data_IF_754028464137
#
_entry.id   IF_754028464137
#
_cell.length_a   1.000
_cell.length_b   1.000
_cell.length_c   1.000
_cell.angle_alpha   90.00
_cell.angle_beta   90.00
_cell.angle_gamma   90.00
#
_symmetry.space_group_name_H-M   'P 1'
#
loop_
_entity.id
_entity.type
_entity.pdbx_description
1 polymer ?
#
# COMPACT_ATOMS: atom_id res chain seq x y z
N UNK A 1 -12.96 -2.94 40.34
CA UNK A 1 -11.93 -2.69 39.41
C UNK A 1 -12.44 -3.05 38.26
N UNK A 2 -13.48 -2.41 37.02
CA UNK A 2 -14.16 -2.56 36.14
C UNK A 2 -12.98 -2.30 34.88
N UNK A 3 -12.63 -3.66 34.35
CA UNK A 3 -12.11 -3.88 32.85
C UNK A 3 -12.58 -2.84 32.17
N UNK A 4 -12.41 -2.20 31.57
CA UNK A 4 -12.58 -1.54 30.29
C UNK A 4 -12.74 -1.83 28.96
N UNK A 5 -13.95 -2.22 28.05
CA UNK A 5 -13.91 -2.76 26.54
C UNK A 5 -12.92 -2.51 26.32
N UNK A 6 -11.98 -3.54 25.53
CA UNK A 6 -11.36 -3.37 24.16
C UNK A 6 -12.42 -2.79 23.05
N UNK A 7 -12.21 -1.54 22.67
CA UNK A 7 -13.42 -1.36 21.16
C UNK A 7 -12.59 -1.33 20.19
N UNK A 8 -12.80 -2.24 19.43
CA UNK A 8 -12.50 -2.94 18.17
C UNK A 8 -12.71 -0.86 17.02
N UNK A 9 -12.15 -0.40 17.29
CA UNK A 9 -11.68 0.97 16.28
C UNK A 9 -10.48 1.29 16.28
N UNK A 10 -9.63 0.92 15.22
CA UNK A 10 -8.28 1.02 15.13
C UNK A 10 -7.91 1.14 16.08
N UNK A 11 -6.51 -0.06 16.47
CA UNK A 11 -5.59 0.08 16.95
C UNK A 11 -4.68 0.69 17.03
N UNK A 12 -4.66 1.90 17.80
CA UNK A 12 -3.84 2.99 17.59
C UNK A 12 -3.10 2.73 18.60
N UNK A 13 -1.56 2.59 17.76
CA UNK A 13 -0.49 2.36 18.74
C UNK A 13 0.25 2.94 19.12
N UNK A 14 0.91 3.36 20.18
CA UNK A 14 1.58 5.16 20.77
C UNK A 14 2.88 4.93 19.63
N UNK A 15 2.59 6.23 19.03
CA UNK A 15 3.84 6.25 18.32
C UNK A 15 5.26 6.84 19.38
N UNK A 16 4.82 7.55 20.00
CA UNK A 16 6.03 7.90 20.73
C UNK A 16 7.25 7.23 21.10
N UNK A 17 8.39 7.27 20.70
CA UNK A 17 9.28 6.70 20.53
C UNK A 17 10.12 6.10 22.15
N UNK A 18 9.23 6.00 23.27
CA UNK A 18 9.34 5.88 24.54
C UNK A 18 8.50 4.68 24.89
N UNK A 19 7.50 4.42 24.05
CA UNK A 19 6.86 3.45 24.45
C UNK A 19 6.38 2.05 23.63
N UNK A 20 6.66 1.98 23.04
CA UNK A 20 7.00 0.31 21.89
C UNK A 20 7.05 -0.70 23.01
N UNK A 21 6.41 -1.33 23.56
CA UNK A 21 6.35 -2.64 24.40
C UNK A 21 7.19 -3.74 23.56
N UNK A 22 8.01 -4.47 23.77
CA UNK A 22 8.72 -5.37 22.90
C UNK A 22 8.06 -6.48 22.38
N UNK A 23 8.16 -6.87 21.21
CA UNK A 23 7.31 -7.72 20.68
C UNK A 23 7.43 -9.16 21.65
N UNK A 24 8.76 -9.46 22.31
CA UNK A 24 8.83 -10.54 22.96
C UNK A 24 8.13 -10.44 23.94
N UNK A 25 7.62 -9.58 24.47
CA UNK A 25 7.41 -9.13 26.15
C UNK A 25 6.05 -9.72 26.01
N UNK A 26 5.17 -9.44 24.77
CA UNK A 26 4.27 -9.25 24.14
C UNK A 26 3.74 -10.92 24.64
N UNK A 27 4.32 -11.64 23.73
CA UNK A 27 4.66 -13.29 23.33
C UNK A 27 5.12 -13.99 24.65
N UNK A 28 5.77 -13.30 25.68
CA UNK A 28 5.90 -13.68 27.32
C UNK A 28 4.78 -13.72 28.06
N UNK A 29 3.90 -12.32 27.59
CA UNK A 29 2.82 -11.69 28.96
C UNK A 29 1.69 -12.55 28.66
N UNK A 30 1.54 -13.51 27.30
CA UNK A 30 0.05 -14.43 26.89
C UNK A 30 0.71 -15.64 27.61
N UNK A 31 2.27 -15.82 27.00
CA UNK A 31 2.44 -17.61 27.86
C UNK A 31 2.05 -17.35 29.42
N UNK A 32 2.86 -16.41 29.96
CA UNK A 32 2.25 -16.60 31.51
C UNK A 32 1.07 -16.65 31.74
N UNK A 33 0.45 -15.43 31.55
CA UNK A 33 -1.52 -15.38 31.72
C UNK A 33 -2.22 -16.11 31.42
N UNK A 34 -1.72 -17.12 30.14
CA UNK A 34 -2.58 -18.18 29.33
C UNK A 34 -1.57 -19.29 29.13
N UNK A 35 -0.91 -20.21 29.83
CA UNK A 35 -0.29 -21.34 28.91
C UNK A 35 -0.68 -21.82 27.97
N UNK A 36 -0.01 -22.17 26.74
CA UNK A 36 -0.22 -23.01 25.75
C UNK A 36 -1.19 -22.29 24.70
N UNK A 37 -1.35 -21.00 24.97
CA UNK A 37 -1.53 -19.67 23.63
C UNK A 37 -0.19 -19.90 22.80
N UNK A 38 -0.97 -19.64 21.16
CA UNK A 38 0.21 -20.38 19.90
C UNK A 38 -0.04 -18.84 19.77
N UNK A 39 1.73 -18.39 20.81
CA UNK A 39 2.06 -17.01 20.89
C UNK A 39 3.26 -16.91 19.54
N UNK A 40 3.56 -18.24 18.62
CA UNK A 40 4.52 -17.71 17.57
C UNK A 40 4.36 -16.69 16.56
N UNK A 41 3.07 -16.73 16.27
CA UNK A 41 2.77 -15.64 15.22
C UNK A 41 3.30 -14.23 15.52
N UNK A 42 3.38 -14.06 17.04
CA UNK A 42 3.35 -12.68 17.54
C UNK A 42 4.56 -11.87 17.03
N UNK A 43 5.79 -12.54 17.23
CA UNK A 43 6.77 -12.17 16.52
C UNK A 43 7.18 -11.89 14.84
N UNK A 44 5.93 -12.14 14.09
CA UNK A 44 6.03 -12.35 12.72
C UNK A 44 4.80 -10.50 12.29
N UNK A 45 3.49 -11.36 12.73
CA UNK A 45 2.48 -9.94 12.78
C UNK A 45 2.81 -9.06 13.15
N UNK A 46 3.10 -9.13 14.32
CA UNK A 46 2.89 -7.84 15.17
C UNK A 46 3.97 -6.66 14.38
N UNK A 47 5.08 -7.35 14.33
CA UNK A 47 6.20 -6.15 13.39
C UNK A 47 5.41 -5.61 12.17
N UNK A 48 4.55 -6.38 11.54
CA UNK A 48 4.48 -6.45 10.12
C UNK A 48 3.07 -5.07 10.35
N UNK A 49 2.51 -5.20 11.14
CA UNK A 49 1.37 -4.19 11.76
C UNK A 49 2.00 -2.63 11.96
N UNK A 50 2.73 -3.00 12.71
CA UNK A 50 3.37 -1.61 13.31
C UNK A 50 4.50 -1.21 11.90
N UNK A 51 5.03 -2.29 11.32
CA UNK A 51 6.18 -1.41 9.96
C UNK A 51 4.58 -0.64 9.12
N UNK A 52 3.40 -1.39 9.01
CA UNK A 52 2.52 -1.02 7.52
C UNK A 52 2.06 0.19 8.43
N UNK A 53 1.71 0.53 9.28
CA UNK A 53 1.45 1.54 10.19
C UNK A 53 2.26 3.09 9.66
N UNK A 54 3.92 2.41 10.28
CA UNK A 54 4.91 3.69 10.38
C UNK A 54 5.24 3.92 8.69
N UNK A 55 4.94 2.80 7.61
CA UNK A 55 5.59 3.53 6.81
C UNK A 55 4.14 4.13 5.99
N UNK A 56 3.09 3.06 6.09
CA UNK A 56 2.22 4.20 5.63
C UNK A 56 1.67 5.76 6.06
N UNK A 57 1.92 6.42 7.33
CA UNK A 57 1.78 7.51 8.04
C UNK A 57 3.23 8.10 7.35
N UNK A 58 4.48 7.84 7.17
CA UNK A 58 5.73 8.43 6.39
C UNK A 58 5.07 8.40 5.03
N UNK A 59 4.86 7.95 4.17
CA UNK A 59 4.35 7.97 2.74
C UNK A 59 3.43 8.66 2.94
N UNK A 60 2.36 8.46 3.78
CA UNK A 60 1.10 9.58 3.63
C UNK A 60 1.68 11.65 4.01
N UNK A 61 2.77 11.42 4.62
CA UNK A 61 3.55 13.18 4.98
C UNK A 61 4.35 13.27 3.48
N UNK A 62 4.93 12.24 2.73
CA UNK A 62 5.60 12.36 1.62
C UNK A 62 4.75 12.27 0.38
N UNK A 63 3.37 12.35 0.03
CA UNK A 63 2.29 12.71 -0.39
C UNK A 63 1.80 14.05 -0.80
N UNK A 64 1.57 14.27 0.67
CA UNK A 64 1.02 15.79 1.40
C UNK A 64 1.86 16.76 0.88
N UNK A 65 3.13 16.66 1.16
CA UNK A 65 4.07 17.23 0.48
C UNK A 65 4.73 17.51 -0.32
N UNK A 66 4.48 16.56 -1.84
CA UNK A 66 3.87 16.68 -3.20
C UNK A 66 2.43 16.88 -4.03
N UNK A 67 1.69 17.55 -2.66
CA UNK A 67 0.68 17.83 -3.23
C UNK A 67 -0.43 16.68 -3.98
N UNK A 68 -0.26 15.61 -3.63
CA UNK A 68 -0.69 13.77 -4.65
C UNK A 68 -1.43 13.72 -3.31
N UNK A 69 -2.37 12.78 -3.64
CA UNK A 69 -3.13 11.72 -2.85
C UNK A 69 -2.81 10.53 -3.45
N UNK A 70 -3.28 9.43 -2.60
CA UNK A 70 -2.53 7.67 -3.20
C UNK A 70 -3.81 7.15 -4.36
N UNK A 71 -4.53 7.82 -4.54
CA UNK A 71 -5.20 7.35 -5.45
C UNK A 71 -5.31 8.02 -6.89
N UNK A 72 -4.76 9.25 -6.68
CA UNK A 72 -3.65 9.60 -8.36
C UNK A 72 -2.31 9.12 -8.37
N UNK A 73 -1.45 8.87 -7.34
CA UNK A 73 -0.18 8.26 -7.33
C UNK A 73 -0.21 6.93 -7.67
N UNK A 74 -1.70 5.69 -7.43
CA UNK A 74 -1.82 5.29 -8.08
C UNK A 74 -1.86 4.54 -9.72
N UNK A 75 -3.04 5.68 -9.96
CA UNK A 75 -3.44 5.77 -11.81
C UNK A 75 -2.47 6.15 -12.50
N UNK A 76 -1.64 7.08 -12.01
CA UNK A 76 -0.39 7.54 -12.31
C UNK A 76 0.75 6.22 -12.50
N UNK A 77 0.76 5.48 -11.76
CA UNK A 77 1.87 5.07 -11.54
C UNK A 77 1.79 2.90 -12.67
N UNK A 78 0.25 3.04 -12.28
CA UNK A 78 -0.20 2.14 -13.37
C UNK A 78 0.25 2.12 -14.83
N UNK A 79 -0.38 3.59 -14.65
CA UNK A 79 -0.47 4.17 -16.58
C UNK A 79 1.42 4.02 -16.85
N UNK A 80 2.21 4.76 -15.80
CA UNK A 80 3.74 4.74 -16.16
C UNK A 80 4.35 3.58 -16.67
N UNK A 81 3.99 2.32 -15.20
CA UNK A 81 4.19 0.84 -15.77
C UNK A 81 4.16 0.26 -16.65
N UNK A 82 2.94 0.47 -17.60
CA UNK A 82 2.73 -0.22 -18.64
C UNK A 82 3.05 0.12 -19.88
N UNK A 83 4.48 1.02 -20.08
CA UNK A 83 5.22 1.06 -20.93
C UNK A 83 4.58 2.33 -22.27
N UNK A 84 5.46 2.86 -23.24
CA UNK A 84 4.75 3.35 -24.18
C UNK A 84 3.87 2.49 -24.81
N UNK A 85 2.77 3.03 -25.20
CA UNK A 85 2.45 4.39 -25.31
C UNK A 85 1.45 5.21 -23.78
N UNK A 86 2.16 4.27 -23.08
CA UNK A 86 1.36 4.94 -21.30
C UNK A 86 -0.20 5.08 -21.39
N UNK A 87 -0.79 3.99 -22.04
CA UNK A 87 -2.36 3.73 -22.60
C UNK A 87 -2.86 2.64 -21.91
N UNK A 88 -4.03 2.62 -21.01
CA UNK A 88 -4.58 1.51 -21.01
C UNK A 88 -6.38 1.90 -20.89
N UNK A 89 -6.93 0.41 -21.07
CA UNK A 89 -8.01 0.65 -21.10
C UNK A 89 -8.80 1.17 -19.55
N UNK A 90 -10.12 1.59 -19.14
CA UNK A 90 -10.61 1.69 -17.65
C UNK A 90 -10.82 0.23 -17.12
N UNK A 91 -11.23 -0.97 -18.06
CA UNK A 91 -11.01 -2.01 -16.95
C UNK A 91 -9.77 -2.84 -16.58
N UNK A 92 -8.52 -2.32 -17.82
CA UNK A 92 -7.47 -2.91 -17.15
C UNK A 92 -6.65 -1.86 -16.63
N UNK A 93 -6.92 -0.53 -16.21
CA UNK A 93 -6.75 0.13 -14.67
C UNK A 93 -7.24 -0.40 -13.42
N UNK A 94 -8.48 -0.82 -13.72
CA UNK A 94 -9.19 -1.50 -12.46
C UNK A 94 -8.43 -2.68 -12.16
N UNK A 95 -8.37 -3.47 -12.84
CA UNK A 95 -7.75 -4.79 -12.87
C UNK A 95 -6.27 -5.06 -12.07
N UNK A 96 -5.69 -3.82 -12.63
CA UNK A 96 -4.53 -3.54 -12.03
C UNK A 96 -4.20 -3.06 -10.87
N UNK A 97 -4.84 -2.32 -10.94
CA UNK A 97 -5.08 -1.36 -9.37
C UNK A 97 -5.95 -1.80 -8.73
N UNK A 98 -6.02 -3.08 -8.60
CA UNK A 98 -7.20 -4.03 -7.67
C UNK A 98 -8.18 -2.91 -7.00
N UNK A 99 -8.95 -2.20 -8.05
CA UNK A 99 -9.70 -1.31 -7.75
C UNK A 99 -11.20 -1.43 -8.61
N UNK A 100 -12.65 -1.24 -7.76
CA UNK A 100 -14.04 -1.41 -8.47
C UNK A 100 -13.80 -0.84 -9.93
N UNK A 101 -14.93 -0.99 -10.92
CA UNK A 101 -15.23 -0.35 -12.12
C UNK A 101 -15.45 1.30 -11.88
N UNK A 102 -16.29 1.63 -10.74
CA UNK A 102 -16.60 2.48 -9.91
C UNK A 102 -15.29 3.41 -9.42
N UNK A 103 -15.17 2.83 -8.78
CA UNK A 103 -13.76 3.69 -8.13
C UNK A 103 -12.62 3.98 -9.11
N UNK A 104 -12.58 3.14 -10.15
CA UNK A 104 -11.54 3.54 -11.18
C UNK A 104 -12.17 5.42 -11.94
N UNK A 105 -13.22 4.87 -12.36
CA UNK A 105 -14.16 5.98 -13.35
C UNK A 105 -13.94 7.04 -12.28
N UNK A 106 -14.14 7.21 -10.74
CA UNK A 106 -13.66 8.56 -10.35
C UNK A 106 -12.45 9.05 -10.53
N UNK A 107 -11.73 8.12 -10.27
CA UNK A 107 -9.95 8.24 -10.06
C UNK A 107 -9.75 8.96 -11.48
N UNK A 108 -10.40 8.22 -12.50
CA UNK A 108 -9.71 9.05 -13.69
C UNK A 108 -10.90 10.10 -13.94
N UNK A 109 -11.69 10.39 -14.01
CA UNK A 109 -12.15 11.78 -13.92
C UNK A 109 -11.78 12.70 -13.50
N UNK A 110 -11.31 12.68 -11.44
CA UNK A 110 -10.80 13.50 -11.26
C UNK A 110 -9.12 13.44 -12.03
N UNK A 111 -8.52 12.42 -12.18
CA UNK A 111 -7.34 12.88 -12.67
C UNK A 111 -7.32 13.82 -14.23
N UNK A 112 -8.46 13.31 -15.12
CA UNK A 112 -8.30 14.38 -16.24
C UNK A 112 -8.86 15.65 -15.71
N UNK A 113 -9.92 15.81 -14.94
CA UNK A 113 -10.07 17.47 -14.22
C UNK A 113 -8.48 18.10 -13.74
N UNK A 114 -7.81 17.46 -13.29
CA UNK A 114 -6.67 17.92 -12.65
C UNK A 114 -5.76 17.87 -14.22
N UNK A 115 -5.62 17.61 -15.20
CA UNK A 115 -5.03 17.68 -16.35
C UNK A 115 -3.55 16.54 -16.52
N UNK A 116 -3.98 15.59 -15.82
CA UNK A 116 -2.78 14.26 -15.54
C UNK A 116 -2.79 13.33 -16.59
N UNK A 117 -4.51 13.22 -17.49
CA UNK A 117 -4.79 12.10 -17.68
C UNK A 117 -5.74 12.83 -19.07
N UNK A 118 -6.00 11.82 -20.46
CA UNK A 118 -6.81 12.38 -20.89
C UNK A 118 -7.28 11.02 -21.64
N UNK A 119 -9.13 10.95 -21.36
CA UNK A 119 -9.66 10.00 -22.54
C UNK A 119 -9.73 9.97 -23.39
N UNK A 120 -10.05 8.91 -24.23
CA UNK A 120 -10.40 8.74 -25.65
C UNK A 120 -11.03 7.42 -25.69
N UNK A 121 -12.13 7.26 -26.19
CA UNK A 121 -12.89 6.06 -26.79
C UNK A 121 -11.96 4.92 -27.90
N UNK A 122 -11.82 3.91 -27.29
CA UNK A 122 -11.34 2.78 -27.60
C UNK A 122 -11.66 2.75 -28.53
N UNK A 123 -11.21 1.20 -29.97
CA UNK A 123 -11.58 1.01 -30.91
C UNK A 123 -12.10 -0.60 -30.44
N UNK A 124 -13.44 -0.86 -30.37
CA UNK A 124 -13.83 -2.40 -30.33
C UNK A 124 -15.61 -2.15 -29.62
N UNK A 125 -16.25 -3.59 -29.40
CA UNK A 125 -17.68 -3.75 -29.08
C UNK A 125 -17.20 -4.65 -27.51
N UNK A 126 -17.29 -4.21 -26.23
CA UNK A 126 -18.26 -2.85 -25.75
C UNK A 126 -17.43 -2.10 -25.54
N UNK A 127 -17.35 -0.73 -25.88
CA UNK A 127 -17.41 0.76 -26.27
C UNK A 127 -16.54 0.74 -24.83
N UNK A 128 -14.95 0.95 -25.24
CA UNK A 128 -13.85 1.01 -24.13
C UNK A 128 -13.75 2.27 -24.06
N UNK A 129 -12.92 2.89 -22.63
CA UNK A 129 -12.71 4.06 -22.78
C UNK A 129 -10.85 4.05 -22.59
N UNK A 130 -10.12 4.45 -23.40
CA UNK A 130 -8.43 4.24 -23.20
C UNK A 130 -8.35 5.84 -22.41
N UNK A 131 -7.11 5.51 -21.82
CA UNK A 131 -6.77 6.52 -20.78
C UNK A 131 -5.53 6.47 -21.06
N UNK A 132 -4.78 8.03 -20.93
CA UNK A 132 -3.23 7.99 -21.58
C UNK A 132 -2.72 9.11 -20.55
N UNK A 133 -1.38 9.17 -19.99
CA UNK A 133 -0.93 10.05 -19.51
C UNK A 133 -1.07 11.47 -20.41
N UNK A 134 -0.70 12.62 -19.55
CA UNK A 134 -0.54 13.69 -20.21
C UNK A 134 0.97 14.06 -19.96
N UNK A 135 1.74 14.95 -20.32
CA UNK A 135 2.87 15.03 -20.49
C UNK A 135 3.40 15.97 -18.60
N UNK A 136 1.86 16.81 -18.23
CA UNK A 136 1.95 17.23 -16.65
C UNK A 136 1.84 15.67 -15.90
N UNK A 137 1.28 14.65 -16.39
CA UNK A 137 0.81 13.75 -15.62
C UNK A 137 2.36 12.27 -15.83
N UNK A 138 3.05 12.57 -16.57
CA UNK A 138 4.37 12.05 -16.87
C UNK A 138 5.55 12.92 -15.37
N UNK A 139 5.50 14.43 -15.60
CA UNK A 139 6.27 15.24 -14.80
C UNK A 139 5.73 15.04 -13.31
N UNK A 140 4.66 14.82 -13.05
CA UNK A 140 4.11 14.60 -11.79
C UNK A 140 4.78 13.19 -11.49
N UNK A 141 4.52 12.17 -12.15
CA UNK A 141 4.66 10.79 -11.33
C UNK A 141 5.92 10.31 -11.46
N UNK A 142 6.59 10.98 -12.29
CA UNK A 142 8.58 10.52 -12.18
C UNK A 142 8.40 11.27 -10.93
N UNK A 143 8.58 12.60 -10.72
CA UNK A 143 9.16 13.39 -9.20
C UNK A 143 8.61 12.66 -8.23
N UNK A 144 6.86 12.25 -8.22
CA UNK A 144 6.49 11.68 -6.72
C UNK A 144 6.95 10.10 -6.55
N UNK A 145 7.30 9.62 -7.44
CA UNK A 145 7.89 8.33 -7.34
C UNK A 145 9.04 8.63 -7.03
N UNK A 146 9.99 9.28 -7.38
CA UNK A 146 11.96 9.20 -7.18
C UNK A 146 11.15 9.94 -5.56
N UNK A 147 10.38 10.89 -4.77
CA UNK A 147 10.24 11.23 -3.98
C UNK A 147 9.90 10.42 -2.42
N UNK A 148 8.98 9.57 -3.22
CA UNK A 148 8.70 8.27 -2.55
C UNK A 148 9.72 6.84 -2.44
N UNK A 149 9.87 6.06 -3.35
CA UNK A 149 11.27 5.60 -3.09
C UNK A 149 12.18 6.05 -2.45
N UNK A 150 13.03 7.07 -2.79
CA UNK A 150 14.03 8.01 -1.78
C UNK A 150 13.92 7.56 -0.81
N UNK A 151 12.33 7.77 -0.21
CA UNK A 151 12.32 8.27 0.95
C UNK A 151 12.05 6.52 1.75
N UNK A 152 11.43 5.57 1.20
CA UNK A 152 11.11 4.42 1.35
C UNK A 152 12.77 3.32 1.48
N UNK A 153 13.73 3.88 0.53
CA UNK A 153 15.08 3.20 0.81
C UNK A 153 15.86 3.91 1.75
N UNK A 154 15.72 5.36 2.34
CA UNK A 154 16.44 5.74 3.63
C UNK A 154 15.80 4.77 4.92
N UNK A 155 14.42 5.08 4.62
CA UNK A 155 13.85 3.89 6.10
C UNK A 155 14.22 2.51 6.42
N UNK A 156 14.73 2.16 5.26
CA UNK A 156 14.89 0.72 5.33
C UNK A 156 16.43 0.22 5.07
N UNK A 157 17.42 1.67 4.69
CA UNK A 157 19.26 2.10 4.80
C UNK A 157 19.67 1.34 6.38
N UNK A 158 18.68 1.18 7.22
CA UNK A 158 19.44 0.32 8.52
C UNK A 158 20.06 -1.12 8.21
N UNK A 159 19.07 -1.65 6.63
CA UNK A 159 19.66 -3.27 6.80
C UNK A 159 20.77 -3.24 5.59
N UNK A 160 21.09 -4.22 5.69
CA UNK A 160 22.71 -4.48 4.56
C UNK A 160 21.95 -4.99 3.60
N UNK A 161 22.38 -5.30 2.56
CA UNK A 161 21.99 -5.78 1.08
C UNK A 161 21.83 -7.17 0.85
N UNK A 162 22.48 -7.52 1.87
CA UNK A 162 21.97 -9.19 2.43
C UNK A 162 20.83 -9.77 2.92
N UNK A 163 20.91 -8.65 4.42
CA UNK A 163 19.54 -8.88 5.13
C UNK A 163 18.27 -8.19 4.01
N UNK A 164 18.26 -7.24 3.03
CA UNK A 164 17.07 -6.66 2.30
C UNK A 164 16.77 -7.72 1.72
N UNK A 165 17.81 -8.62 0.81
CA UNK A 165 17.68 -9.59 0.05
C UNK A 165 16.97 -10.98 0.68
N UNK A 166 17.13 -11.08 2.04
CA UNK A 166 16.48 -11.93 2.86
C UNK A 166 14.88 -11.87 3.22
N UNK A 167 15.17 -10.07 3.79
CA UNK A 167 13.54 -10.49 4.14
C UNK A 167 12.79 -10.19 2.72
N UNK A 168 13.13 -9.48 1.67
CA UNK A 168 12.41 -9.54 -0.01
C UNK A 168 11.74 -11.03 0.25
N UNK A 169 12.42 -12.13 0.39
CA UNK A 169 12.35 -13.36 -0.34
C UNK A 169 11.24 -14.07 0.92
N UNK A 170 11.55 -14.25 2.40
CA UNK A 170 10.66 -14.22 3.42
C UNK A 170 9.58 -13.02 3.29
N UNK A 171 8.82 -12.01 3.24
CA UNK A 171 8.11 -11.68 2.80
C UNK A 171 7.45 -11.84 1.17
N UNK A 172 7.97 -12.51 0.17
CA UNK A 172 7.54 -12.74 -1.44
C UNK A 172 6.77 -14.39 -0.61
N UNK A 173 7.59 -15.18 0.31
CA UNK A 173 6.94 -16.35 0.78
C UNK A 173 5.59 -16.31 1.45
N UNK A 174 5.84 -15.41 2.62
CA UNK A 174 4.95 -15.42 2.99
C UNK A 174 3.36 -14.81 2.51
N UNK A 175 3.90 -13.72 1.90
CA UNK A 175 2.73 -12.99 1.02
C UNK A 175 1.83 -14.16 0.36
N UNK A 176 2.45 -14.85 -1.13
CA UNK A 176 1.96 -15.84 -0.88
C UNK A 176 1.23 -16.53 -0.88
N UNK A 177 2.18 -17.29 0.91
CA UNK A 177 1.05 -18.75 1.48
C UNK A 177 -0.13 -17.48 2.10
N UNK A 178 -0.37 -16.52 2.66
CA UNK A 178 -1.04 -15.62 3.03
C UNK A 178 -2.17 -15.51 1.86
N UNK A 179 -2.20 -15.53 0.81
CA UNK A 179 -2.53 -14.62 -0.30
C UNK A 179 -3.57 -16.19 -0.72
N UNK A 180 -2.99 -17.63 -1.13
CA UNK A 180 -3.30 -18.60 -1.34
C UNK A 180 -4.23 -19.08 -0.47
N UNK A 181 -4.11 -19.29 1.02
CA UNK A 181 -4.63 -19.45 2.28
C UNK A 181 -6.26 -18.47 2.16
N UNK A 182 -6.38 -17.18 2.20
CA UNK A 182 -7.20 -16.07 2.07
C UNK A 182 -8.24 -16.45 1.14
N UNK A 183 -7.69 -17.02 -0.14
CA UNK A 183 -7.96 -16.56 -1.90
C UNK A 183 -8.20 -15.39 -2.63
N UNK A 184 -8.03 -15.56 -3.85
CA UNK A 184 -7.04 -14.32 -4.29
C UNK A 184 -8.03 -12.96 -4.13
N UNK A 185 -9.40 -13.06 -3.96
CA UNK A 185 -10.60 -11.75 -4.30
C UNK A 185 -10.17 -11.42 -2.86
N UNK A 186 -9.50 -11.16 -2.16
CA UNK A 186 -8.90 -10.47 -0.83
C UNK A 186 -8.19 -9.39 -0.82
N UNK A 187 -7.61 -8.88 -1.80
CA UNK A 187 -6.13 -8.05 -1.93
C UNK A 187 -6.94 -6.57 -2.50
N UNK A 188 -7.30 -6.29 -1.37
CA UNK A 188 -7.25 -4.41 -1.59
C UNK A 188 -6.19 -3.97 -1.61
N UNK A 189 -5.92 -2.55 -1.88
CA UNK A 189 -4.41 -1.87 -2.29
C UNK A 189 -3.70 -1.45 -0.85
N UNK A 190 -2.47 -1.47 -0.72
CA UNK A 190 -2.05 -1.18 0.80
C UNK A 190 -1.84 0.32 0.68
N UNK A 191 -3.50 0.78 1.41
CA UNK A 191 -2.83 2.21 1.58
C UNK A 191 -4.81 2.70 1.45
N UNK A 192 -5.66 1.99 1.41
CA UNK A 192 -7.14 2.17 1.35
C UNK A 192 -8.31 2.12 2.39
N UNK A 193 -7.32 2.83 3.31
CA UNK A 193 -8.01 2.98 5.10
C UNK A 193 -7.68 4.63 5.16
#
# INVERSE_FOLDING_TARGET
MASEPLTPKGMSYPTDGASTYPVQDIAAAWERERPGTPVASIGIVTPIWRLAKLLGDDRRRVLTRAGVDAATLDLLSVLRRSGKPYTLSTRELGRRSLVTAGAISQRVARAESDGLVTRRPGEGRPRTVLVSLTQAGHDLIETTVDQVLGREAELIGGLTGEQQHQLTELLRVLLQDVQHRLGDDRISQVGDE
#
